data_IF_516499188264
#
_entry.id   IF_516499188264
#
_cell.length_a   1.000
_cell.length_b   1.000
_cell.length_c   1.000
_cell.angle_alpha   90.00
_cell.angle_beta   90.00
_cell.angle_gamma   90.00
#
_symmetry.space_group_name_H-M   'P 1'
#
loop_
_entity.id
_entity.type
_entity.pdbx_description
1 polymer ?
#
# COMPACT_ATOMS: atom_id res chain seq x y z
N UNK A 1 2.61 -9.34 -10.82
CA UNK A 1 2.62 -7.84 -11.50
C UNK A 1 2.52 -7.93 -12.81
N UNK A 2 1.15 -6.83 -13.25
CA UNK A 2 0.97 -7.08 -15.01
C UNK A 2 0.54 -8.01 -16.03
N UNK A 3 -0.29 -8.10 -16.46
CA UNK A 3 -0.82 -9.20 -17.47
C UNK A 3 0.25 -8.46 -18.92
N UNK A 4 0.65 -7.62 -19.14
CA UNK A 4 1.29 -6.89 -20.42
C UNK A 4 3.06 -6.63 -19.86
N UNK A 5 4.14 -6.53 -21.21
CA UNK A 5 5.08 -6.08 -20.57
C UNK A 5 4.96 -4.86 -20.41
N UNK A 6 4.37 -3.86 -21.06
CA UNK A 6 4.19 -2.37 -20.95
C UNK A 6 4.31 -1.91 -19.69
N UNK A 7 3.07 -2.59 -19.07
CA UNK A 7 3.07 -2.60 -17.85
C UNK A 7 3.85 -2.86 -16.98
N UNK A 8 4.91 -4.06 -16.95
CA UNK A 8 5.84 -4.18 -16.26
C UNK A 8 7.00 -3.55 -16.29
N UNK A 9 7.57 -2.31 -17.34
CA UNK A 9 7.78 -1.80 -17.55
C UNK A 9 7.77 -0.21 -16.98
N UNK A 10 6.69 -0.31 -16.56
CA UNK A 10 6.34 1.40 -15.66
C UNK A 10 6.92 1.22 -14.69
N UNK A 11 6.81 2.58 -13.87
CA UNK A 11 7.37 2.65 -12.22
C UNK A 11 7.04 1.81 -11.58
N UNK A 12 5.96 1.26 -11.12
CA UNK A 12 5.59 -0.10 -10.73
C UNK A 12 5.84 -0.98 -10.76
N UNK A 13 6.89 -1.71 -11.86
CA UNK A 13 7.03 -2.68 -12.16
C UNK A 13 8.75 -2.74 -12.11
N UNK A 14 9.29 -1.79 -11.57
CA UNK A 14 10.58 -1.60 -11.49
C UNK A 14 11.21 -2.53 -10.30
N UNK A 15 12.48 -3.14 -10.11
CA UNK A 15 12.74 -3.74 -9.09
C UNK A 15 12.56 -3.79 -7.86
N UNK A 16 12.97 -2.11 -7.94
CA UNK A 16 13.08 -1.51 -6.50
C UNK A 16 11.63 -1.07 -5.53
N UNK A 17 10.73 -0.71 -6.92
CA UNK A 17 8.64 -1.03 -6.60
C UNK A 17 8.53 -2.22 -6.01
N UNK A 18 8.94 -3.06 -6.97
CA UNK A 18 8.51 -4.77 -6.49
C UNK A 18 9.01 -5.18 -4.90
N UNK A 19 10.54 -4.96 -4.41
CA UNK A 19 11.03 -4.95 -3.59
C UNK A 19 10.48 -3.61 -2.28
N UNK A 20 9.68 -3.14 -2.31
CA UNK A 20 9.43 -2.32 -1.48
C UNK A 20 7.76 -2.68 -1.40
N UNK A 21 7.39 -3.17 -2.14
CA UNK A 21 5.93 -3.54 -2.04
C UNK A 21 5.75 -4.99 -1.68
N UNK A 22 7.06 -6.03 -2.07
CA UNK A 22 7.20 -6.74 -1.01
C UNK A 22 7.22 -6.94 0.46
N UNK A 23 8.32 -5.75 1.09
CA UNK A 23 8.36 -5.38 2.28
C UNK A 23 7.08 -4.70 2.70
N UNK A 24 6.48 -3.83 2.40
CA UNK A 24 4.92 -3.78 3.02
C UNK A 24 4.21 -4.66 2.88
N UNK A 25 3.88 -5.59 1.77
CA UNK A 25 3.04 -6.29 2.26
C UNK A 25 3.15 -8.06 3.44
N UNK A 26 4.53 -7.79 3.87
CA UNK A 26 4.86 -8.33 4.75
C UNK A 26 4.75 -8.35 6.03
N UNK A 27 4.81 -6.86 6.17
CA UNK A 27 4.60 -5.50 7.49
C UNK A 27 3.00 -5.45 7.74
N UNK A 28 2.51 -5.49 6.84
CA UNK A 28 0.75 -5.86 6.93
C UNK A 28 -0.05 -6.94 7.42
N UNK A 29 0.93 -7.70 6.78
CA UNK A 29 0.17 -9.38 7.64
C UNK A 29 1.12 -9.40 8.52
N UNK A 30 2.02 -9.11 9.28
CA UNK A 30 2.97 -9.55 10.63
C UNK A 30 1.59 -8.65 11.64
N UNK A 31 1.32 -7.38 11.02
CA UNK A 31 0.19 -6.69 11.68
C UNK A 31 -1.29 -7.15 12.05
N UNK A 32 -1.41 -8.83 11.11
CA UNK A 32 -2.72 -8.80 11.02
C UNK A 32 -3.80 -7.83 9.68
N UNK A 33 -3.20 -7.36 9.16
CA UNK A 33 -3.69 -6.60 8.04
C UNK A 33 -4.31 -7.21 6.70
N UNK A 34 -4.38 -6.84 6.05
CA UNK A 34 -4.22 -6.99 4.70
C UNK A 34 -3.07 -5.58 3.85
N UNK A 35 -2.48 -6.13 2.90
CA UNK A 35 -1.62 -5.12 1.95
C UNK A 35 -2.65 -4.06 2.05
N UNK A 36 -3.95 -4.59 1.47
CA UNK A 36 -4.74 -3.23 0.80
C UNK A 36 -5.49 -2.10 2.41
N UNK A 37 -5.28 -3.00 3.37
CA UNK A 37 -5.89 -2.16 4.49
C UNK A 37 -5.08 -1.44 5.02
N UNK A 38 -3.82 -1.93 5.06
CA UNK A 38 -2.60 -0.92 5.46
C UNK A 38 -2.80 0.21 4.71
N UNK A 39 -2.45 -0.15 3.29
CA UNK A 39 -1.85 0.80 2.27
C UNK A 39 -3.08 2.28 2.76
N UNK A 40 -4.63 1.24 2.11
CA UNK A 40 -5.31 2.73 2.45
C UNK A 40 -5.58 3.10 4.06
N UNK A 41 -5.69 2.49 4.52
CA UNK A 41 -5.67 3.14 6.38
C UNK A 41 -4.34 4.20 6.48
N UNK A 42 -3.20 3.95 5.47
CA UNK A 42 -1.83 5.02 5.41
C UNK A 42 -2.32 6.38 4.79
N UNK A 43 -3.14 5.96 3.70
CA UNK A 43 -3.75 7.51 3.20
C UNK A 43 -4.48 8.22 4.33
N UNK A 44 -5.46 7.36 5.03
CA UNK A 44 -6.56 8.44 5.67
C UNK A 44 -5.80 8.68 7.13
N UNK A 45 -4.58 8.43 7.46
CA UNK A 45 -4.11 8.93 8.54
C UNK A 45 -3.38 10.45 8.49
N UNK A 46 -3.65 10.98 6.63
CA UNK A 46 -2.76 12.27 6.37
C UNK A 46 -3.75 13.51 6.14
N UNK A 47 -3.68 14.32 7.19
CA UNK A 47 -4.67 15.06 7.23
C UNK A 47 -4.80 16.43 6.08
N UNK A 48 -3.58 16.28 4.79
CA UNK A 48 -3.96 17.00 3.48
C UNK A 48 -4.49 16.10 2.49
N UNK A 49 -5.01 14.77 3.08
CA UNK A 49 -5.88 14.02 2.03
C UNK A 49 -7.41 13.83 2.30
N UNK A 50 -8.03 14.78 1.93
CA UNK A 50 -9.65 14.88 1.73
C UNK A 50 -10.39 13.71 1.27
N UNK A 51 -10.08 12.80 0.29
CA UNK A 51 -10.03 11.92 -0.24
C UNK A 51 -9.47 10.96 -1.07
N UNK A 52 -9.36 9.12 -0.96
CA UNK A 52 -8.67 8.44 -1.69
C UNK A 52 -9.76 7.79 -2.89
N UNK A 53 -9.15 7.77 -3.43
CA UNK A 53 -9.57 7.37 -4.81
C UNK A 53 -9.55 5.78 -4.97
N UNK A 54 -10.31 4.83 -4.97
CA UNK A 54 -9.94 3.34 -4.98
C UNK A 54 -10.30 2.87 -6.48
N UNK A 55 -9.81 2.17 -7.07
CA UNK A 55 -9.88 1.23 -8.04
C UNK A 55 -9.77 0.03 -8.05
N UNK A 56 -11.07 -0.69 -8.69
CA UNK A 56 -11.55 -2.02 -8.58
C UNK A 56 -12.58 -2.82 -9.45
N UNK A 57 -11.98 -4.20 -10.06
CA UNK A 57 -12.58 -4.77 -10.72
C UNK A 57 -13.70 -5.53 -10.36
N UNK A 58 -13.92 -6.12 -9.54
CA UNK A 58 -14.58 -6.86 -8.93
C UNK A 58 -14.96 -6.73 -7.16
N UNK A 59 -16.56 -7.20 -6.99
CA UNK A 59 -17.09 -6.66 -5.66
C UNK A 59 -16.11 -7.03 -4.53
N UNK A 60 -15.80 -8.17 -4.81
CA UNK A 60 -14.83 -8.74 -3.61
C UNK A 60 -13.41 -7.40 -3.06
N UNK A 61 -13.26 -6.78 -4.40
CA UNK A 61 -12.06 -5.59 -4.32
C UNK A 61 -12.63 -4.20 -3.24
N UNK A 62 -13.84 -4.46 -4.06
CA UNK A 62 -14.78 -3.13 -3.87
C UNK A 62 -15.03 -3.34 -1.81
N UNK A 63 -15.32 -4.65 -1.23
CA UNK A 63 -15.50 -5.16 -0.27
C UNK A 63 -14.07 -4.31 0.73
N UNK A 64 -13.08 -5.33 0.53
CA UNK A 64 -12.24 -5.00 0.94
C UNK A 64 -11.14 -3.52 0.85
N UNK A 65 -11.75 -2.97 0.03
CA UNK A 65 -11.80 -1.37 0.07
C UNK A 65 -12.15 -0.44 0.96
N UNK A 66 -13.59 -0.91 1.42
CA UNK A 66 -14.34 -0.08 2.06
C UNK A 66 -13.76 -0.69 3.56
N UNK A 67 -13.73 -1.83 3.32
CA UNK A 67 -13.55 -2.31 4.83
C UNK A 67 -12.20 -1.93 5.46
N UNK A 68 -11.05 -1.50 4.39
CA UNK A 68 -10.24 -0.43 5.40
C UNK A 68 -10.39 0.60 5.93
N UNK A 69 -11.50 1.57 5.49
CA UNK A 69 -11.93 1.91 6.53
C UNK A 69 -12.85 2.33 7.94
N UNK A 70 -11.70 2.94 8.45
CA UNK A 70 -11.43 2.71 10.11
C UNK A 70 -10.81 2.03 10.51
N UNK A 71 -10.08 0.71 10.10
CA UNK A 71 -8.40 0.45 9.83
C UNK A 71 -7.74 1.85 11.01
N UNK A 72 -7.20 1.53 12.16
CA UNK A 72 -6.33 2.62 12.75
C UNK A 72 -4.65 1.26 12.66
N UNK A 73 -4.01 2.36 12.40
CA UNK A 73 -2.85 2.40 12.62
C UNK A 73 -1.93 2.32 13.64
N UNK A 74 -1.15 1.87 14.58
CA UNK A 74 -0.39 1.92 15.63
C UNK A 74 0.75 2.45 15.25
N UNK A 75 1.51 3.12 16.51
CA UNK A 75 2.18 4.60 16.25
C UNK A 75 3.50 3.51 15.99
N UNK A 76 3.41 1.69 16.52
CA UNK A 76 4.64 1.48 16.05
C UNK A 76 4.48 0.73 14.66
N UNK A 77 3.68 0.64 14.27
CA UNK A 77 3.24 0.17 12.62
C UNK A 77 3.88 1.33 11.71
N UNK A 78 3.53 2.65 11.94
CA UNK A 78 3.58 3.90 11.48
C UNK A 78 5.38 3.89 11.35
N UNK A 79 5.90 3.99 12.73
CA UNK A 79 7.39 3.86 12.48
C UNK A 79 7.99 2.85 11.68
N UNK A 80 6.99 1.70 11.44
CA UNK A 80 8.19 0.67 10.81
C UNK A 80 7.72 0.93 9.48
N UNK A 81 6.54 1.92 8.79
CA UNK A 81 6.33 2.42 7.50
C UNK A 81 7.22 3.13 7.16
N UNK A 82 7.34 4.09 8.24
CA UNK A 82 8.20 5.49 7.96
C UNK A 82 10.03 4.47 7.86
N UNK A 83 10.25 3.77 8.46
CA UNK A 83 11.64 3.02 8.18
C UNK A 83 11.66 1.88 7.21
N UNK A 84 11.08 1.64 6.56
CA UNK A 84 10.72 1.10 5.15
C UNK A 84 11.12 2.04 4.12
N UNK A 85 10.17 3.34 4.44
CA UNK A 85 10.40 4.70 3.34
C UNK A 85 11.65 5.17 3.30
N UNK A 86 12.32 5.04 4.72
CA UNK A 86 13.62 5.56 5.00
C UNK A 86 14.59 4.75 4.27
N UNK A 87 14.59 3.61 4.25
CA UNK A 87 15.42 2.67 3.37
C UNK A 87 15.52 2.76 2.10
N UNK A 88 14.56 2.68 1.68
CA UNK A 88 14.56 2.78 0.09
C UNK A 88 13.94 3.92 -0.78
N UNK A 89 13.78 4.92 -0.30
CA UNK A 89 12.93 6.28 -0.48
C UNK A 89 11.82 5.91 -1.45
N UNK A 90 11.87 6.70 -2.35
CA UNK A 90 10.86 7.15 -3.50
C UNK A 90 11.26 5.88 -5.09
N UNK A 91 11.11 4.85 -4.12
CA UNK A 91 11.60 3.91 -5.38
C UNK A 91 10.40 4.00 -6.91
N UNK A 92 8.94 4.57 -6.76
CA UNK A 92 8.49 4.40 -7.94
C UNK A 92 7.99 6.29 -8.29
N UNK A 93 9.20 6.87 -8.28
CA UNK A 93 9.44 8.12 -9.07
C UNK A 93 9.25 8.04 -10.29
#
# INVERSE_FOLDING_TARGET
VGKFESVRKQRWGRADALAAARRYNALARENGLTPTQMALAFCYTKWHVASTIIGVTSLAQLEEDLDAFGTTLSAELLAAIDKVRWDIRDPAI
#
